data_IF_553505449774
#
_entry.id   IF_553505449774
#
_cell.length_a   1.000
_cell.length_b   1.000
_cell.length_c   1.000
_cell.angle_alpha   90.00
_cell.angle_beta   90.00
_cell.angle_gamma   90.00
#
_symmetry.space_group_name_H-M   'P 1'
#
loop_
_entity.id
_entity.type
_entity.pdbx_description
1 polymer ?
#
# COMPACT_ATOMS: atom_id res chain seq x y z
N UNK A 1 29.80 -51.06 5.83
CA UNK A 1 29.65 -50.14 6.71
C UNK A 1 29.23 -48.56 6.71
N UNK A 2 27.95 -48.21 7.29
CA UNK A 2 27.33 -47.29 6.48
C UNK A 2 28.07 -45.67 7.25
N UNK A 3 28.04 -44.66 6.28
CA UNK A 3 27.95 -43.57 7.02
C UNK A 3 28.27 -42.42 5.95
N UNK A 4 26.93 -41.65 5.61
CA UNK A 4 26.67 -40.31 4.95
C UNK A 4 27.76 -39.09 5.63
N UNK A 5 28.05 -38.27 4.78
CA UNK A 5 28.47 -36.98 5.54
C UNK A 5 28.42 -36.29 4.73
N UNK A 6 27.21 -35.93 4.36
CA UNK A 6 26.77 -34.14 3.83
C UNK A 6 26.57 -33.42 4.79
N UNK A 7 26.94 -32.49 4.78
CA UNK A 7 26.24 -30.85 5.82
C UNK A 7 27.63 -29.74 6.00
N UNK A 8 27.62 -28.83 5.36
CA UNK A 8 27.79 -27.82 6.25
C UNK A 8 28.04 -26.29 4.99
N UNK A 9 26.62 -25.77 4.47
CA UNK A 9 26.51 -24.74 3.56
C UNK A 9 26.82 -23.68 4.87
N UNK A 10 27.52 -23.08 4.34
CA UNK A 10 27.55 -22.17 6.20
C UNK A 10 26.23 -21.25 6.10
N UNK A 11 25.56 -21.16 6.91
CA UNK A 11 24.54 -20.70 7.09
C UNK A 11 24.60 -19.02 7.70
N UNK A 12 24.82 -17.95 6.58
CA UNK A 12 24.67 -16.51 7.01
C UNK A 12 23.57 -16.03 7.56
N UNK A 13 23.53 -15.24 8.21
CA UNK A 13 22.73 -14.59 9.19
C UNK A 13 22.02 -13.51 7.96
N UNK A 14 20.71 -14.06 7.33
CA UNK A 14 19.81 -12.80 6.98
C UNK A 14 19.67 -11.37 7.64
N UNK A 15 20.59 -10.68 6.74
CA UNK A 15 20.71 -8.92 7.13
C UNK A 15 19.34 -8.67 7.38
N UNK A 16 19.19 -7.56 7.92
CA UNK A 16 17.94 -7.20 8.11
C UNK A 16 17.58 -6.75 6.60
N UNK A 17 16.35 -6.35 6.37
CA UNK A 17 16.60 -5.43 5.36
C UNK A 17 16.52 -3.77 5.03
N UNK A 18 17.73 -3.05 4.72
CA UNK A 18 18.22 -1.65 5.03
C UNK A 18 17.29 -0.75 4.53
N UNK A 19 16.09 -1.14 4.18
CA UNK A 19 14.50 -0.05 4.24
C UNK A 19 13.92 0.20 5.42
N UNK A 20 14.11 -0.93 6.25
CA UNK A 20 13.38 -0.82 7.86
C UNK A 20 14.24 0.42 8.72
N UNK A 21 15.82 -0.02 8.35
CA UNK A 21 16.18 1.27 9.07
C UNK A 21 16.48 2.85 8.42
N UNK A 22 15.93 2.59 7.32
CA UNK A 22 15.85 4.11 6.42
C UNK A 22 14.66 4.91 6.85
N UNK A 23 13.19 3.98 6.97
CA UNK A 23 12.27 5.02 7.51
C UNK A 23 12.18 5.43 8.78
N UNK A 24 13.10 4.12 9.48
CA UNK A 24 12.68 4.60 11.29
C UNK A 24 14.01 5.63 11.26
N UNK A 25 14.73 6.29 11.10
CA UNK A 25 15.68 7.41 10.66
C UNK A 25 15.29 8.79 10.02
N UNK A 26 14.03 8.76 9.84
CA UNK A 26 13.56 10.49 9.16
C UNK A 26 14.53 10.85 8.06
N UNK A 27 15.29 10.17 6.76
CA UNK A 27 15.79 10.60 6.02
C UNK A 27 15.85 9.75 4.84
N UNK A 28 14.58 9.66 4.53
CA UNK A 28 14.72 9.58 2.74
C UNK A 28 14.65 11.46 2.47
N UNK A 29 15.78 12.12 1.91
CA UNK A 29 15.94 13.46 1.44
C UNK A 29 15.51 13.40 0.43
N UNK A 30 14.48 13.66 -0.36
CA UNK A 30 14.04 13.77 -1.46
C UNK A 30 13.67 15.05 -1.39
N UNK A 31 14.72 16.30 -1.61
CA UNK A 31 14.36 17.42 -2.66
C UNK A 31 12.72 18.65 -1.90
N UNK A 32 13.35 19.56 -1.07
CA UNK A 32 13.33 20.88 -1.05
C UNK A 32 12.14 21.12 -0.85
N UNK A 33 11.39 21.86 0.41
CA UNK A 33 10.51 22.91 0.54
C UNK A 33 9.95 23.86 -0.54
N UNK A 34 8.73 24.01 -0.57
CA UNK A 34 8.44 24.90 -1.33
C UNK A 34 7.30 25.42 -0.28
N UNK A 35 6.89 25.96 0.62
CA UNK A 35 5.28 25.98 1.08
C UNK A 35 4.96 27.39 1.28
N UNK A 36 4.32 27.35 0.24
CA UNK A 36 3.66 29.65 0.59
C UNK A 36 1.90 28.92 0.93
N UNK A 37 1.79 29.56 1.38
CA UNK A 37 -0.08 30.20 1.51
C UNK A 37 -0.98 29.21 2.42
N UNK A 38 -1.03 29.55 3.76
CA UNK A 38 -2.60 29.57 4.71
C UNK A 38 -2.92 31.12 4.50
N UNK A 39 -4.00 30.98 3.58
CA UNK A 39 -5.13 32.05 3.37
C UNK A 39 -6.38 31.30 3.88
N UNK A 40 -7.27 32.23 4.42
CA UNK A 40 -8.12 31.63 5.20
C UNK A 40 -9.50 31.66 4.61
N UNK A 41 -10.72 31.22 5.41
CA UNK A 41 -12.26 31.24 5.25
C UNK A 41 -12.30 30.72 4.20
N UNK A 42 -13.36 29.39 4.64
CA UNK A 42 -14.79 29.51 4.23
C UNK A 42 -15.49 27.94 3.82
N UNK A 43 -16.39 26.89 4.94
CA UNK A 43 -16.89 26.31 4.53
C UNK A 43 -17.52 26.31 3.42
N UNK A 44 -16.99 25.50 2.82
CA UNK A 44 -18.03 24.59 1.62
C UNK A 44 -17.55 23.00 1.27
N UNK A 45 -18.28 22.16 1.08
CA UNK A 45 -18.32 20.73 0.72
C UNK A 45 -17.27 20.63 -0.02
N UNK A 46 -16.21 20.13 0.39
CA UNK A 46 -14.53 19.95 -0.39
C UNK A 46 -15.37 19.39 -1.47
N UNK A 47 -14.67 19.97 -2.81
CA UNK A 47 -15.07 18.84 -4.08
C UNK A 47 -14.42 17.55 -3.79
N UNK A 48 -15.07 16.39 -3.97
CA UNK A 48 -14.20 15.10 -3.95
C UNK A 48 -13.04 15.12 -4.35
N UNK A 49 -12.04 15.13 -3.90
CA UNK A 49 -10.49 14.64 -4.11
C UNK A 49 -10.06 14.28 -5.55
N UNK A 50 -9.95 15.34 -6.92
CA UNK A 50 -9.65 14.92 -8.00
C UNK A 50 -8.55 13.50 -8.11
N UNK A 51 -8.54 13.39 -9.08
CA UNK A 51 -6.96 12.22 -9.49
C UNK A 51 -5.88 13.11 -9.04
N UNK A 52 -5.61 14.45 -8.95
CA UNK A 52 -4.69 14.76 -8.90
C UNK A 52 -4.08 14.98 -7.37
N UNK A 53 -5.39 14.85 -6.58
CA UNK A 53 -4.63 14.75 -5.18
C UNK A 53 -4.93 13.63 -4.74
N UNK A 54 -5.37 12.51 -5.81
CA UNK A 54 -4.86 11.02 -5.42
C UNK A 54 -3.39 10.75 -5.88
N UNK A 55 -2.90 11.58 -6.64
CA UNK A 55 -1.13 11.31 -7.24
C UNK A 55 -0.39 11.57 -6.18
N UNK A 56 -0.88 12.66 -5.23
CA UNK A 56 -0.20 13.37 -4.02
C UNK A 56 -0.25 12.36 -2.66
N UNK A 57 -1.37 11.37 -2.60
CA UNK A 57 -1.57 10.75 -1.70
C UNK A 57 -0.58 9.13 -2.20
N UNK A 58 -1.00 9.10 -3.59
CA UNK A 58 0.13 7.53 -3.45
C UNK A 58 1.75 8.54 -3.80
N UNK A 59 2.26 9.23 -3.55
CA UNK A 59 3.68 9.92 -3.52
C UNK A 59 3.96 9.32 -1.63
N UNK A 60 2.85 9.27 -1.02
CA UNK A 60 2.91 8.98 0.43
C UNK A 60 3.30 7.02 0.62
N UNK A 61 3.11 6.70 -0.75
CA UNK A 61 3.33 5.07 -0.07
C UNK A 61 4.86 4.88 -0.33
N UNK A 62 5.75 5.17 -0.06
CA UNK A 62 7.02 4.82 -0.59
C UNK A 62 7.81 3.59 0.25
N UNK A 63 6.69 3.89 1.58
CA UNK A 63 7.16 1.68 2.61
C UNK A 63 7.03 0.92 1.53
N UNK A 64 5.85 1.42 1.32
CA UNK A 64 5.24 -0.15 0.26
C UNK A 64 6.07 -0.40 -0.77
N UNK A 65 6.67 0.70 -1.70
CA UNK A 65 7.20 0.73 -3.01
C UNK A 65 8.88 0.27 -2.25
N UNK A 66 9.12 0.79 -1.58
CA UNK A 66 10.78 -0.20 -0.59
C UNK A 66 10.69 -1.58 -0.20
N UNK A 67 9.59 -1.74 0.05
CA UNK A 67 9.40 -3.02 0.61
C UNK A 67 9.38 -4.17 -0.86
N UNK A 68 8.26 -3.45 -1.67
CA UNK A 68 8.26 -4.32 -3.01
C UNK A 68 9.47 -4.35 -3.44
N UNK A 69 10.10 -3.15 -4.21
CA UNK A 69 11.13 -3.19 -4.71
C UNK A 69 12.24 -3.95 -4.10
N UNK A 70 12.16 -4.45 -2.26
CA UNK A 70 13.34 -5.22 -2.11
C UNK A 70 13.18 -6.78 -1.96
N UNK A 71 11.61 -6.98 -2.26
CA UNK A 71 11.33 -8.27 -2.65
C UNK A 71 11.32 -8.43 -4.42
N UNK A 72 11.32 -7.40 -5.20
CA UNK A 72 11.66 -7.86 -6.67
C UNK A 72 10.56 -7.33 -7.37
N UNK A 73 9.47 -6.80 -6.52
CA UNK A 73 8.35 -6.56 -7.12
C UNK A 73 8.05 -4.85 -7.53
N UNK A 74 7.66 -4.55 -8.58
CA UNK A 74 7.42 -3.45 -9.82
C UNK A 74 5.89 -3.15 -9.34
N UNK A 75 5.80 -1.66 -8.64
CA UNK A 75 4.28 -1.14 -9.08
C UNK A 75 4.18 -0.88 -9.56
N UNK A 76 3.52 -0.71 -10.42
CA UNK A 76 3.15 -0.24 -11.74
C UNK A 76 1.34 0.55 -11.87
N UNK A 77 0.71 0.55 -10.75
CA UNK A 77 -0.58 0.47 -10.92
C UNK A 77 -1.60 -0.27 -11.93
N UNK A 78 -1.15 -1.30 -11.93
CA UNK A 78 -1.95 -2.00 -12.41
C UNK A 78 -2.02 -3.62 -11.61
N UNK A 79 -3.24 -3.89 -11.86
CA UNK A 79 -3.88 -5.39 -11.64
C UNK A 79 -2.90 -6.60 -11.14
N UNK A 80 -2.16 -6.32 -12.58
CA UNK A 80 -0.90 -7.62 -12.33
C UNK A 80 -0.03 -6.90 -11.24
N UNK A 81 0.25 -5.98 -10.60
CA UNK A 81 1.06 -5.50 -9.48
C UNK A 81 0.57 -5.83 -8.14
N UNK A 82 -0.67 -6.47 -7.75
CA UNK A 82 -1.53 -6.15 -7.18
C UNK A 82 -1.46 -8.00 -6.68
N UNK A 83 -1.46 -8.93 -7.66
CA UNK A 83 -0.95 -10.08 -7.55
C UNK A 83 0.62 -10.54 -7.13
N UNK A 84 1.51 -9.40 -7.64
CA UNK A 84 2.71 -9.73 -7.37
C UNK A 84 2.95 -9.31 -5.59
N UNK A 85 1.95 -8.22 -5.38
CA UNK A 85 1.70 -7.59 -3.62
C UNK A 85 1.68 -8.89 -3.25
N UNK A 86 0.48 -9.75 -3.44
CA UNK A 86 0.15 -10.87 -2.60
C UNK A 86 0.71 -11.83 -2.37
N UNK A 87 2.07 -12.42 -3.56
CA UNK A 87 3.17 -13.16 -3.17
C UNK A 87 4.07 -12.53 -2.33
N UNK A 88 4.32 -11.66 -1.85
CA UNK A 88 5.46 -11.22 -0.97
C UNK A 88 5.56 -12.10 0.48
N UNK A 89 6.80 -11.83 1.06
CA UNK A 89 7.07 -12.71 1.85
C UNK A 89 7.20 -12.01 2.95
N UNK A 90 5.98 -12.29 4.48
CA UNK A 90 5.55 -11.49 5.42
C UNK A 90 6.23 -11.15 6.32
N UNK A 91 7.11 -10.78 6.35
CA UNK A 91 8.78 -10.43 6.59
C UNK A 91 8.28 -9.29 7.73
N UNK A 92 6.92 -8.48 7.40
CA UNK A 92 6.56 -7.04 8.27
C UNK A 92 5.71 -7.51 9.71
N UNK A 93 5.23 -8.63 9.30
CA UNK A 93 4.64 -8.98 10.29
C UNK A 93 4.41 -9.37 11.60
N UNK A 94 6.23 -9.35 12.00
CA UNK A 94 6.62 -9.30 13.76
C UNK A 94 6.98 -7.70 13.77
N UNK A 95 6.65 -7.14 12.89
CA UNK A 95 6.81 -5.64 13.61
C UNK A 95 4.82 -5.01 13.36
N UNK A 96 4.49 -4.71 14.95
CA UNK A 96 3.14 -3.96 14.80
C UNK A 96 2.97 -2.62 14.08
N UNK A 97 4.07 -1.80 14.33
CA UNK A 97 4.15 -0.43 13.72
C UNK A 97 4.19 -0.58 11.76
N UNK A 98 5.19 -1.54 11.47
CA UNK A 98 5.40 -1.93 10.33
C UNK A 98 4.03 -2.36 9.43
N UNK A 99 3.56 -3.82 10.19
CA UNK A 99 2.18 -3.96 9.89
C UNK A 99 1.20 -3.28 9.96
N UNK A 100 0.97 -1.89 10.26
CA UNK A 100 -0.06 -0.64 10.42
C UNK A 100 0.20 -0.08 9.42
N UNK A 101 1.33 0.52 9.12
CA UNK A 101 1.70 1.41 8.10
C UNK A 101 2.00 0.62 6.97
N UNK A 102 1.99 -0.65 6.49
CA UNK A 102 1.75 -1.30 5.41
C UNK A 102 0.60 -1.91 4.58
N UNK A 103 -0.10 -1.88 5.55
CA UNK A 103 -1.58 -2.44 5.52
C UNK A 103 -2.40 -1.19 4.77
N UNK A 104 -1.94 0.32 5.85
CA UNK A 104 -2.62 1.53 5.60
C UNK A 104 -1.95 1.89 3.73
N UNK A 105 -0.62 1.64 3.59
CA UNK A 105 -0.25 1.50 2.46
C UNK A 105 -0.90 0.73 1.37
N UNK A 106 -1.25 -0.45 1.37
CA UNK A 106 -1.78 -1.76 0.75
C UNK A 106 -3.20 -1.34 0.26
N UNK A 107 -3.51 -0.74 0.75
CA UNK A 107 -4.96 -0.65 0.76
C UNK A 107 -5.26 0.82 -0.03
N UNK A 108 -4.13 2.10 0.17
CA UNK A 108 -4.20 2.99 -0.41
C UNK A 108 -3.99 2.80 -2.15
N UNK A 109 -2.57 2.15 -1.96
CA UNK A 109 -2.49 1.69 -3.28
C UNK A 109 -3.55 0.40 -4.10
N UNK A 110 -4.53 -0.22 -3.25
CA UNK A 110 -5.40 -0.95 -4.13
C UNK A 110 -6.96 0.04 -4.25
N UNK A 111 -6.93 1.29 -3.83
CA UNK A 111 -7.85 2.00 -4.11
C UNK A 111 -7.60 2.69 -5.28
N UNK A 112 -6.07 2.81 -5.44
CA UNK A 112 -5.75 3.71 -6.51
C UNK A 112 -5.96 2.36 -8.52
N UNK A 113 -5.22 1.49 -8.06
CA UNK A 113 -5.36 0.58 -9.00
C UNK A 113 -7.43 0.27 -9.47
N UNK A 114 -8.09 0.04 -8.48
CA UNK A 114 -9.74 0.40 -8.47
C UNK A 114 -10.31 1.57 -9.54
N UNK A 115 -9.51 2.70 -9.08
CA UNK A 115 -10.05 4.11 -9.62
C UNK A 115 -9.31 4.20 -10.62
N UNK A 116 -8.22 3.95 -11.11
CA UNK A 116 -7.36 3.92 -12.31
C UNK A 116 -8.58 2.84 -13.87
N UNK A 117 -8.53 1.75 -12.88
CA UNK A 117 -9.48 1.10 -14.10
C UNK A 117 -10.72 0.83 -14.28
N UNK A 118 -11.42 0.50 -12.69
CA UNK A 118 -12.83 0.61 -12.78
C UNK A 118 -13.57 1.69 -13.19
N UNK A 119 -14.36 1.98 -14.16
CA UNK A 119 -15.53 2.89 -14.56
C UNK A 119 -16.05 3.46 -13.43
N UNK A 120 -16.24 4.60 -13.63
CA UNK A 120 -17.00 5.20 -12.36
C UNK A 120 -16.69 5.34 -10.84
N UNK A 121 -15.39 4.57 -10.86
CA UNK A 121 -14.79 4.57 -9.38
C UNK A 121 -14.23 5.94 -9.35
N UNK A 122 -14.68 6.36 -7.81
CA UNK A 122 -14.08 7.65 -7.45
C UNK A 122 -13.47 7.72 -5.79
N UNK A 123 -12.69 8.46 -5.55
CA UNK A 123 -12.35 8.18 -4.15
C UNK A 123 -12.99 9.43 -3.67
N UNK A 124 -13.55 9.39 -1.92
CA UNK A 124 -14.07 9.86 -0.78
C UNK A 124 -13.83 9.62 0.26
N UNK A 125 -13.70 10.98 0.85
CA UNK A 125 -13.19 10.80 2.74
C UNK A 125 -14.99 10.54 3.38
N UNK A 126 -14.95 9.87 4.22
CA UNK A 126 -15.98 9.65 4.88
C UNK A 126 -15.98 10.57 6.44
N UNK A 127 -17.25 10.60 6.83
CA UNK A 127 -16.86 11.71 7.85
C UNK A 127 -16.32 11.12 8.94
N UNK A 128 -15.93 10.14 9.09
CA UNK A 128 -14.53 9.40 10.11
C UNK A 128 -13.07 9.83 9.45
N UNK A 129 -13.03 9.85 8.87
CA UNK A 129 -11.61 10.90 7.56
C UNK A 129 -11.10 9.63 6.96
N UNK A 130 -12.08 8.49 6.94
CA UNK A 130 -11.10 7.41 6.49
C UNK A 130 -11.85 7.55 4.72
N UNK A 131 -10.33 7.20 4.03
CA UNK A 131 -10.62 7.02 2.43
C UNK A 131 -11.10 5.84 1.84
N UNK A 132 -12.49 5.70 1.40
CA UNK A 132 -13.05 4.85 0.63
C UNK A 132 -13.35 4.93 -0.77
N UNK A 133 -13.31 3.96 -1.55
CA UNK A 133 -13.26 3.88 -3.35
C UNK A 133 -14.83 3.86 -3.25
N UNK A 134 -15.76 4.67 -4.17
CA UNK A 134 -16.62 4.63 -4.04
C UNK A 134 -16.99 4.05 -5.86
N UNK A 135 -17.75 2.93 -5.62
CA UNK A 135 -18.14 2.45 -7.18
C UNK A 135 -19.36 3.24 -7.91
N UNK A 136 -19.33 3.35 -9.34
CA UNK A 136 -20.58 3.73 -9.90
C UNK A 136 -22.16 3.10 -9.29
N UNK A 137 -21.73 1.96 -8.77
CA UNK A 137 -23.18 1.55 -8.05
C UNK A 137 -23.92 2.17 -6.75
N UNK A 138 -22.78 3.32 -6.26
CA UNK A 138 -23.21 3.78 -4.95
C UNK A 138 -22.72 3.12 -4.51
N UNK A 139 -21.73 1.62 -4.51
CA UNK A 139 -21.77 1.07 -2.96
C UNK A 139 -19.80 1.87 -2.72
N UNK A 140 -19.65 1.86 -1.58
CA UNK A 140 -18.62 2.46 -0.52
C UNK A 140 -17.31 1.05 -0.26
N UNK A 141 -15.83 1.24 -0.96
CA UNK A 141 -15.67 -0.06 -0.44
C UNK A 141 -14.29 0.84 0.65
N UNK A 142 -14.39 -0.20 1.78
CA UNK A 142 -13.30 0.24 2.58
C UNK A 142 -11.48 -0.08 2.39
N UNK A 143 -11.03 0.64 1.70
CA UNK A 143 -9.51 0.18 1.20
C UNK A 143 -8.89 -0.15 2.20
N UNK A 144 -8.72 1.12 3.49
CA UNK A 144 -7.76 1.00 4.77
C UNK A 144 -8.22 -0.46 5.75
N UNK A 145 -8.79 -0.68 5.56
CA UNK A 145 -9.55 -2.08 6.44
C UNK A 145 -8.95 -2.89 5.34
N UNK A 146 -9.60 -3.58 3.98
CA UNK A 146 -8.78 -3.98 3.07
C UNK A 146 -7.50 -4.68 3.14
N UNK A 147 -6.76 -3.17 3.05
CA UNK A 147 -5.30 -3.26 3.06
C UNK A 147 -4.63 -3.95 4.73
N UNK A 148 -5.57 -3.33 5.40
CA UNK A 148 -4.56 -3.88 6.94
C UNK A 148 -5.10 -5.28 6.92
N UNK A 149 -6.40 -5.94 6.94
CA UNK A 149 -6.58 -7.32 6.98
C UNK A 149 -5.74 -7.64 6.38
N UNK A 150 -5.71 -7.57 4.58
CA UNK A 150 -4.20 -8.41 4.30
C UNK A 150 -2.66 -8.24 4.74
N UNK A 151 -2.41 -7.49 5.34
CA UNK A 151 -1.24 -7.46 6.06
C UNK A 151 -0.87 -8.03 7.44
N UNK A 152 -2.15 -8.27 7.79
CA UNK A 152 -2.19 -8.99 9.24
C UNK A 152 -2.29 -10.69 8.68
N UNK A 153 -3.15 -11.28 8.09
CA UNK A 153 -3.31 -12.52 7.76
C UNK A 153 -2.96 -12.77 6.37
N UNK A 154 -2.64 -12.35 5.11
CA UNK A 154 -2.64 -11.98 4.15
C UNK A 154 -3.67 -12.35 3.47
N UNK A 155 -5.08 -12.64 3.98
CA UNK A 155 -6.52 -13.10 3.29
C UNK A 155 -7.66 -11.96 3.40
N UNK A 156 -8.58 -11.42 2.84
CA UNK A 156 -8.50 -11.82 1.58
C UNK A 156 -6.97 -10.96 0.30
N UNK A 157 -7.11 -11.50 -0.81
CA UNK A 157 -5.62 -11.21 -1.39
C UNK A 157 -6.59 -9.83 -1.75
N UNK A 158 -5.54 -9.28 -2.13
CA UNK A 158 -5.71 -7.51 -3.08
C UNK A 158 -6.15 -7.85 -4.34
N UNK A 159 -5.75 -8.79 -5.09
CA UNK A 159 -5.76 -9.15 -6.19
C UNK A 159 -7.59 -9.84 -5.94
N UNK A 160 -7.82 -10.49 -5.62
CA UNK A 160 -9.17 -11.46 -5.38
C UNK A 160 -9.83 -10.12 -4.88
N UNK A 161 -9.71 -8.93 -3.84
CA UNK A 161 -11.14 -8.23 -3.95
C UNK A 161 -10.81 -7.24 -5.10
N UNK A 162 -9.85 -7.04 -5.55
CA UNK A 162 -9.84 -6.24 -7.12
C UNK A 162 -10.70 -7.15 -7.99
N UNK A 163 -10.45 -7.81 -8.07
CA UNK A 163 -11.66 -9.24 -9.13
C UNK A 163 -13.25 -8.55 -8.54
N UNK A 164 -13.01 -8.75 -7.90
CA UNK A 164 -14.34 -8.67 -6.97
C UNK A 164 -15.49 -7.22 -7.58
N UNK A 165 -14.37 -5.91 -7.41
CA UNK A 165 -14.95 -4.74 -7.60
C UNK A 165 -14.66 -4.50 -8.97
N UNK A 166 -13.99 -4.76 -9.90
CA UNK A 166 -13.92 -4.66 -11.57
C UNK A 166 -15.04 -5.40 -12.35
N UNK A 167 -15.80 -6.14 -11.28
CA UNK A 167 -17.38 -7.01 -11.93
C UNK A 167 -18.53 -6.03 -11.87
N UNK A 168 -18.28 -4.57 -11.26
CA UNK A 168 -18.95 -3.75 -10.85
C UNK A 168 -19.42 -2.40 -12.05
#
# INVERSE_FOLDING_TARGET
>A
MRRTGAGAAENRPNRPSACLWCVRRGRCQSGRMHIPFLGGRREEPAPAPDAEGIAELLAECELLRCQASGDGVRLDDSAASLEALDQMVPRWRDDVETLTWLGNDAGLYLGTVIVRTVAGAVWRIRRDGQPVVRLASGREFDVVAAGREWAASGAPQLAQLYAEVAEY
#
